data_IF_338064863009
#
_entry.id   IF_338064863009
#
_cell.length_a   1.000
_cell.length_b   1.000
_cell.length_c   1.000
_cell.angle_alpha   90.00
_cell.angle_beta   90.00
_cell.angle_gamma   90.00
#
_symmetry.space_group_name_H-M   'P 1'
#
loop_
_entity.id
_entity.type
_entity.pdbx_description
1 polymer ?
#
# COMPACT_ATOMS: atom_id res chain seq x y z
N UNK A 1 -23.70 8.99 6.47
CA UNK A 1 -22.27 9.04 6.73
C UNK A 1 -21.15 8.63 5.81
N UNK A 2 -20.52 10.01 5.07
CA UNK A 2 -19.63 9.41 3.96
C UNK A 2 -18.32 8.92 5.47
N UNK A 3 -17.49 7.59 5.23
CA UNK A 3 -16.90 7.32 6.58
C UNK A 3 -15.47 8.36 5.76
N UNK A 4 -15.10 9.75 6.28
CA UNK A 4 -13.85 10.38 6.61
C UNK A 4 -12.83 9.41 6.00
N UNK A 5 -12.26 9.82 5.15
CA UNK A 5 -11.28 8.64 4.20
C UNK A 5 -10.09 8.80 5.08
N UNK A 6 -9.62 8.72 6.07
CA UNK A 6 -8.27 8.17 6.22
C UNK A 6 -7.24 8.00 5.60
N UNK A 7 -6.60 9.34 5.76
CA UNK A 7 -5.21 8.94 4.70
C UNK A 7 -4.30 7.68 5.32
N UNK A 8 -4.65 6.36 4.26
CA UNK A 8 -3.88 5.39 4.88
C UNK A 8 -2.66 5.57 4.22
N UNK A 9 -1.46 6.33 5.27
CA UNK A 9 0.00 6.52 4.60
C UNK A 9 0.91 5.09 5.24
N UNK A 10 1.94 4.77 4.39
CA UNK A 10 2.19 3.22 4.96
C UNK A 10 3.33 3.86 6.09
N UNK A 11 3.75 5.64 6.52
CA UNK A 11 4.64 6.08 7.05
C UNK A 11 3.19 5.60 8.70
N UNK A 12 2.17 6.00 8.85
CA UNK A 12 1.30 5.81 9.73
C UNK A 12 0.30 4.40 9.68
N UNK A 13 1.21 3.41 8.79
CA UNK A 13 0.48 2.17 9.12
C UNK A 13 0.85 1.34 10.18
N UNK A 14 0.25 0.95 11.22
CA UNK A 14 0.35 -0.25 12.53
C UNK A 14 1.15 -1.58 12.05
N UNK A 15 1.46 -1.69 10.33
CA UNK A 15 2.30 -2.69 10.37
C UNK A 15 3.78 -1.89 9.50
N UNK A 16 4.04 -1.37 9.57
CA UNK A 16 5.31 -0.29 9.46
C UNK A 16 6.56 -1.39 9.47
N UNK A 17 6.87 -1.61 11.08
CA UNK A 17 7.77 -2.45 11.51
C UNK A 17 8.15 -3.73 10.82
N UNK A 18 7.19 -3.98 10.32
CA UNK A 18 6.88 -5.39 9.35
C UNK A 18 6.56 -5.07 7.86
N UNK A 19 6.57 -4.29 7.43
CA UNK A 19 6.21 -4.24 5.68
C UNK A 19 7.30 -3.31 5.24
N UNK A 20 8.03 -2.02 6.32
CA UNK A 20 9.02 -1.15 5.52
C UNK A 20 10.68 -1.87 5.70
N UNK A 21 11.36 -0.98 5.13
CA UNK A 21 12.65 -1.42 5.19
C UNK A 21 13.36 -0.79 6.32
N UNK A 22 13.85 -1.39 7.46
CA UNK A 22 14.68 -0.89 8.34
C UNK A 22 15.72 0.38 7.39
N UNK A 23 16.07 1.86 8.23
CA UNK A 23 16.80 2.88 7.60
C UNK A 23 16.36 3.31 6.55
N UNK A 24 15.40 3.66 6.06
CA UNK A 24 14.32 4.67 5.34
C UNK A 24 14.05 6.51 6.37
N UNK A 25 15.07 7.16 5.88
CA UNK A 25 14.44 8.51 6.31
C UNK A 25 13.21 8.85 6.37
N UNK A 26 12.65 10.31 7.10
CA UNK A 26 10.90 10.74 7.07
C UNK A 26 10.95 11.12 5.76
N UNK A 27 11.64 11.30 4.48
CA UNK A 27 11.74 12.18 2.86
C UNK A 27 11.76 11.06 2.41
N UNK A 28 12.50 9.82 2.29
CA UNK A 28 12.08 8.71 1.53
C UNK A 28 11.01 8.21 1.82
N UNK A 29 10.05 7.61 3.33
CA UNK A 29 8.89 7.64 3.62
C UNK A 29 7.73 8.31 2.80
N UNK A 30 8.24 9.80 3.08
CA UNK A 30 7.02 10.47 2.55
C UNK A 30 6.68 10.63 0.84
N UNK A 31 7.77 10.11 0.01
CA UNK A 31 7.95 9.76 -1.22
C UNK A 31 7.45 7.92 -1.59
N UNK A 32 7.09 7.07 -0.61
CA UNK A 32 6.43 5.99 -0.38
C UNK A 32 5.19 5.82 -0.44
N UNK A 33 4.94 6.88 0.92
CA UNK A 33 3.09 7.01 0.74
C UNK A 33 2.61 7.23 -0.58
N UNK A 34 3.84 8.51 -1.47
CA UNK A 34 3.13 9.14 -2.40
C UNK A 34 2.90 7.87 -3.59
N UNK A 35 3.92 7.02 -3.66
CA UNK A 35 4.07 5.84 -4.57
C UNK A 35 2.90 4.88 -4.31
N UNK A 36 2.79 4.40 -3.20
CA UNK A 36 1.94 3.38 -2.72
C UNK A 36 0.13 4.07 -2.36
N UNK A 37 -0.01 5.12 -2.99
CA UNK A 37 -0.86 5.84 -3.09
C UNK A 37 -2.79 5.27 -3.76
N UNK A 38 -2.58 4.60 -4.39
CA UNK A 38 -3.42 3.92 -5.52
C UNK A 38 -3.55 2.38 -4.34
N UNK A 39 -4.29 1.75 -3.43
CA UNK A 39 -4.68 0.85 -3.26
C UNK A 39 -6.05 0.18 -3.41
N UNK A 40 -6.27 -1.19 -4.13
CA UNK A 40 -7.36 -1.35 -4.56
C UNK A 40 -7.78 -2.42 -3.78
N UNK A 41 -9.40 -1.88 -3.78
CA UNK A 41 -10.38 -2.67 -2.38
C UNK A 41 -10.35 -4.17 -2.96
N UNK A 42 -10.10 -5.30 -2.37
CA UNK A 42 -10.09 -6.75 -3.00
C UNK A 42 -11.47 -7.35 -1.87
N UNK A 43 -12.54 -8.22 -2.61
CA UNK A 43 -12.90 -8.75 -2.12
C UNK A 43 -12.33 -10.01 -1.83
N UNK A 44 -13.33 -10.61 -0.54
CA UNK A 44 -12.80 -12.28 -0.65
C UNK A 44 -12.99 -13.19 -1.45
N UNK A 45 -12.26 -13.82 -1.32
CA UNK A 45 -11.52 -15.01 -3.13
C UNK A 45 -11.82 -14.75 -4.15
N UNK A 46 -11.37 -13.50 -4.38
CA UNK A 46 -11.05 -12.95 -5.91
C UNK A 46 -9.88 -13.12 -5.47
N UNK A 47 -9.37 -13.28 -6.96
CA UNK A 47 -7.35 -13.29 -7.74
C UNK A 47 -6.89 -11.60 -7.62
N UNK A 48 -5.66 -11.99 -7.32
CA UNK A 48 -4.84 -10.40 -7.74
C UNK A 48 -4.78 -10.49 -8.85
N UNK A 49 -4.12 -11.52 -9.05
CA UNK A 49 -3.67 -11.91 -10.83
C UNK A 49 -3.43 -13.33 -11.06
N UNK A 50 -3.45 -13.37 -12.41
CA UNK A 50 -3.35 -14.73 -13.18
C UNK A 50 -2.30 -15.40 -13.47
N UNK A 51 -1.77 -16.55 -13.77
CA UNK A 51 -0.57 -16.58 -14.76
C UNK A 51 -0.48 -16.45 -16.01
N UNK A 52 0.12 -15.57 -16.47
CA UNK A 52 0.47 -15.33 -17.91
C UNK A 52 0.20 -13.52 -17.76
N UNK A 53 -0.24 -13.28 -16.56
CA UNK A 53 -1.04 -11.76 -16.70
C UNK A 53 0.71 -11.03 -16.68
N UNK A 54 0.18 -10.07 -17.46
CA UNK A 54 1.42 -8.37 -17.62
C UNK A 54 1.29 -8.30 -15.97
N UNK A 55 2.97 -7.88 -15.76
CA UNK A 55 3.16 -7.58 -14.51
C UNK A 55 2.95 -5.92 -14.30
N UNK A 56 1.89 -5.63 -13.33
CA UNK A 56 1.45 -4.13 -13.25
C UNK A 56 1.65 -3.70 -11.93
N UNK A 57 1.71 -4.29 -11.35
CA UNK A 57 1.71 -3.89 -9.38
C UNK A 57 2.02 -4.79 -8.72
N UNK A 58 2.96 -4.49 -7.54
CA UNK A 58 3.04 -5.30 -6.37
C UNK A 58 1.84 -4.99 -5.39
N UNK A 59 2.03 -6.00 -5.01
CA UNK A 59 0.53 -6.16 -4.12
C UNK A 59 0.69 -6.32 -2.75
#
# INVERSE_FOLDING_TARGET
MTPQAIKVACSNCNLRELCMPMGLSDTEMGKLDDLVATRRKVKRGTSLFANGDRFTALY
#
